data_IF_813930003439
#
_entry.id   IF_813930003439
#
_cell.length_a   1.000
_cell.length_b   1.000
_cell.length_c   1.000
_cell.angle_alpha   90.00
_cell.angle_beta   90.00
_cell.angle_gamma   90.00
#
_symmetry.space_group_name_H-M   'P 1'
#
loop_
_entity.id
_entity.type
_entity.pdbx_description
1 polymer ?
#
# COMPACT_ATOMS: atom_id res chain seq x y z
N UNK A 1 -33.20 -89.11 28.10
CA UNK A 1 -32.22 -88.07 28.81
C UNK A 1 -30.61 -87.82 27.74
N UNK A 2 -30.72 -86.59 26.97
CA UNK A 2 -29.14 -86.16 26.81
C UNK A 2 -28.97 -86.38 25.24
N UNK A 3 -29.97 -86.40 24.42
CA UNK A 3 -29.88 -85.85 22.65
C UNK A 3 -29.78 -84.81 22.65
N UNK A 4 -28.91 -83.54 22.79
CA UNK A 4 -28.92 -82.22 22.79
C UNK A 4 -27.52 -81.56 23.06
N UNK A 5 -26.40 -81.77 23.10
CA UNK A 5 -25.01 -82.14 23.38
C UNK A 5 -24.44 -81.94 22.17
N UNK A 6 -24.67 -82.55 20.91
CA UNK A 6 -23.49 -82.17 19.85
C UNK A 6 -24.06 -81.46 18.54
N UNK A 7 -25.24 -81.31 18.30
CA UNK A 7 -25.84 -80.26 17.48
C UNK A 7 -25.59 -78.61 17.35
N UNK A 8 -24.82 -78.80 18.78
CA UNK A 8 -24.61 -76.86 19.07
C UNK A 8 -23.15 -76.35 18.77
N UNK A 9 -22.19 -77.14 18.32
CA UNK A 9 -20.95 -76.82 18.07
C UNK A 9 -20.83 -76.26 16.54
N UNK A 10 -21.42 -77.07 15.41
CA UNK A 10 -21.35 -76.56 13.89
C UNK A 10 -22.29 -75.82 13.49
N UNK A 11 -23.31 -75.18 14.35
CA UNK A 11 -23.77 -74.03 13.74
C UNK A 11 -23.10 -72.69 14.08
N UNK A 12 -22.67 -72.72 15.32
CA UNK A 12 -21.22 -71.41 15.91
C UNK A 12 -20.69 -71.26 14.50
N UNK A 13 -20.14 -72.44 13.63
CA UNK A 13 -18.76 -72.17 13.03
C UNK A 13 -19.05 -71.47 11.61
N UNK A 14 -20.11 -71.96 11.17
CA UNK A 14 -20.64 -71.67 9.80
C UNK A 14 -21.38 -70.15 10.31
N UNK A 15 -21.94 -69.90 11.01
CA UNK A 15 -22.46 -68.63 11.18
C UNK A 15 -21.10 -67.12 11.50
N UNK A 16 -20.14 -67.72 11.47
CA UNK A 16 -19.16 -66.94 11.98
C UNK A 16 -18.15 -66.78 10.52
N UNK A 17 -18.62 -67.29 9.71
CA UNK A 17 -17.48 -67.18 8.23
C UNK A 17 -18.50 -66.76 7.27
N UNK A 18 -19.85 -66.46 7.65
CA UNK A 18 -20.84 -65.75 6.70
C UNK A 18 -21.38 -63.80 7.39
N UNK A 19 -20.30 -64.06 8.47
CA UNK A 19 -20.16 -62.69 8.66
C UNK A 19 -19.26 -61.75 8.82
N UNK A 20 -18.51 -62.02 7.50
CA UNK A 20 -17.23 -61.45 7.10
C UNK A 20 -17.25 -61.12 5.96
N UNK A 21 -18.65 -60.39 5.39
CA UNK A 21 -18.92 -60.07 4.46
C UNK A 21 -19.49 -58.40 4.63
N UNK A 22 -19.91 -58.16 6.39
CA UNK A 22 -20.58 -56.55 6.68
C UNK A 22 -19.25 -55.75 6.60
N UNK A 23 -18.21 -55.55 6.16
CA UNK A 23 -17.29 -54.42 6.34
C UNK A 23 -16.60 -53.65 5.03
N UNK A 24 -17.65 -53.30 4.15
CA UNK A 24 -17.20 -53.06 2.62
C UNK A 24 -17.49 -51.43 3.18
N UNK A 25 -17.50 -50.82 4.35
CA UNK A 25 -18.01 -49.75 5.19
C UNK A 25 -16.89 -48.43 4.41
N UNK A 26 -16.06 -48.67 3.22
CA UNK A 26 -15.33 -47.63 2.51
C UNK A 26 -15.48 -47.96 1.15
N UNK A 27 -15.64 -46.79 0.44
CA UNK A 27 -16.23 -46.35 -0.68
C UNK A 27 -15.92 -45.32 -1.55
N UNK A 28 -13.88 -46.16 -1.18
CA UNK A 28 -12.91 -45.18 -1.77
C UNK A 28 -12.27 -45.98 -2.51
N UNK A 29 -12.10 -46.24 -3.90
CA UNK A 29 -11.18 -47.52 -4.58
C UNK A 29 -9.65 -47.07 -4.31
N UNK A 30 -9.01 -48.37 -3.44
CA UNK A 30 -7.43 -48.06 -3.82
C UNK A 30 -7.02 -48.72 -5.09
N UNK A 31 -7.38 -49.97 -5.39
CA UNK A 31 -6.85 -50.54 -6.14
C UNK A 31 -6.63 -50.15 -7.63
N UNK A 32 -6.89 -48.86 -8.40
CA UNK A 32 -6.79 -47.63 -9.25
C UNK A 32 -6.77 -46.81 -9.10
N UNK A 33 -5.66 -46.22 -8.71
CA UNK A 33 -5.61 -44.48 -7.85
C UNK A 33 -4.95 -44.45 -9.20
N UNK A 34 -5.17 -43.17 -9.69
CA UNK A 34 -4.94 -41.90 -10.30
C UNK A 34 -3.69 -41.11 -9.94
N UNK A 35 -2.56 -41.53 -10.40
CA UNK A 35 -1.07 -40.92 -9.40
C UNK A 35 -0.14 -39.79 -10.29
N UNK A 36 -0.44 -38.78 -9.93
CA UNK A 36 0.19 -37.17 -10.22
C UNK A 36 1.36 -37.40 -9.55
N UNK A 37 2.65 -37.35 -10.32
CA UNK A 37 3.77 -37.09 -10.51
C UNK A 37 4.21 -35.82 -10.37
N UNK A 38 5.10 -35.03 -9.49
CA UNK A 38 5.68 -33.51 -9.25
C UNK A 38 7.11 -33.61 -8.90
N UNK A 39 7.17 -32.41 -8.66
CA UNK A 39 8.61 -32.37 -7.99
C UNK A 39 8.80 -32.26 -6.48
N UNK A 40 9.43 -33.24 -5.97
CA UNK A 40 9.08 -33.60 -4.18
C UNK A 40 9.78 -32.33 -3.61
N UNK A 41 10.88 -31.68 -4.11
CA UNK A 41 11.71 -30.68 -3.83
C UNK A 41 10.60 -29.45 -3.71
N UNK A 42 9.92 -28.76 -4.86
CA UNK A 42 8.93 -28.11 -5.16
C UNK A 42 7.76 -27.99 -3.96
N UNK A 43 7.94 -29.40 -3.27
CA UNK A 43 6.65 -29.34 -2.39
C UNK A 43 5.08 -29.55 -3.11
N UNK A 44 5.37 -30.40 -4.60
CA UNK A 44 3.90 -30.75 -5.69
C UNK A 44 3.22 -31.71 -4.59
N UNK A 45 2.13 -30.94 -4.38
CA UNK A 45 1.33 -31.60 -3.75
C UNK A 45 0.38 -31.18 -2.11
N UNK A 46 1.39 -29.84 -2.10
CA UNK A 46 1.33 -29.41 -0.71
C UNK A 46 -0.49 -28.57 -0.56
N UNK A 47 -1.39 -27.94 -1.64
CA UNK A 47 -2.98 -27.71 -1.95
C UNK A 47 -2.85 -28.51 -3.18
N UNK A 48 -4.29 -29.31 -2.37
CA UNK A 48 -4.71 -29.67 -3.75
C UNK A 48 -6.79 -29.25 -3.79
N UNK A 49 -7.16 -28.64 -4.89
CA UNK A 49 -8.36 -28.74 -5.09
C UNK A 49 -9.10 -29.29 -6.45
N UNK A 50 -10.37 -29.51 -6.49
CA UNK A 50 -11.14 -29.57 -8.07
C UNK A 50 -11.61 -27.99 -8.47
N UNK A 51 -11.39 -27.97 -9.86
CA UNK A 51 -12.12 -26.43 -10.34
C UNK A 51 -12.15 -26.97 -11.39
N UNK A 52 -13.02 -26.47 -12.32
CA UNK A 52 -14.40 -26.40 -13.35
C UNK A 52 -13.55 -25.31 -14.16
N UNK A 53 -12.91 -25.67 -15.65
CA UNK A 53 -12.97 -24.59 -16.31
C UNK A 53 -13.30 -24.90 -17.76
N UNK A 54 -13.84 -24.28 -18.24
CA UNK A 54 -14.36 -24.38 -19.74
C UNK A 54 -14.91 -25.75 -19.85
N UNK A 55 -16.34 -25.97 -19.46
CA UNK A 55 -16.49 -27.19 -18.80
C UNK A 55 -16.29 -28.37 -18.64
N UNK A 56 -14.63 -28.24 -18.75
CA UNK A 56 -14.28 -29.73 -17.67
C UNK A 56 -13.21 -29.34 -16.02
N UNK A 57 -13.35 -30.29 -15.81
CA UNK A 57 -12.73 -30.36 -14.25
C UNK A 57 -11.68 -31.03 -14.31
N UNK A 58 -10.85 -30.14 -13.57
CA UNK A 58 -9.46 -29.89 -13.44
C UNK A 58 -9.16 -30.32 -12.03
N UNK A 59 -8.11 -30.92 -11.38
CA UNK A 59 -7.20 -30.95 -10.08
C UNK A 59 -6.16 -29.74 -9.97
N UNK A 60 -6.23 -28.33 -9.56
CA UNK A 60 -5.09 -27.78 -9.15
C UNK A 60 -4.08 -28.28 -7.82
N UNK A 61 -3.44 -28.13 -8.30
CA UNK A 61 -2.39 -28.84 -7.45
C UNK A 61 -1.09 -27.23 -7.02
N UNK A 62 -0.75 -27.00 -5.66
CA UNK A 62 0.28 -25.99 -5.63
C UNK A 62 1.41 -27.02 -5.50
N UNK A 63 2.58 -25.82 -5.38
CA UNK A 63 3.91 -26.44 -5.40
C UNK A 63 4.73 -25.32 -4.89
N UNK A 64 4.55 -24.68 -3.42
CA UNK A 64 4.98 -23.29 -2.82
C UNK A 64 6.36 -23.44 -2.83
N UNK A 65 7.15 -24.55 -2.96
CA UNK A 65 8.65 -24.35 -2.98
C UNK A 65 9.50 -24.13 -4.19
N UNK A 66 8.58 -23.94 -5.92
CA UNK A 66 9.62 -24.05 -6.81
C UNK A 66 10.11 -22.46 -6.83
N UNK A 67 11.01 -22.87 -7.33
CA UNK A 67 12.30 -21.64 -7.96
C UNK A 67 11.97 -21.09 -6.70
N UNK A 68 13.23 -21.41 -5.76
CA UNK A 68 13.59 -20.81 -4.60
C UNK A 68 12.36 -20.07 -3.75
N UNK A 69 11.11 -20.53 -3.62
CA UNK A 69 10.06 -19.90 -2.84
C UNK A 69 9.61 -19.22 -3.10
N UNK A 70 9.43 -18.90 -5.29
CA UNK A 70 8.51 -18.35 -5.88
C UNK A 70 6.98 -18.73 -5.79
N UNK A 71 7.26 -20.21 -5.51
CA UNK A 71 6.05 -21.16 -5.76
C UNK A 71 5.16 -20.87 -7.62
N UNK A 72 4.27 -22.32 -7.30
CA UNK A 72 3.71 -22.40 -8.96
C UNK A 72 2.30 -23.31 -8.96
N UNK A 73 1.70 -22.98 -9.49
CA UNK A 73 0.00 -23.98 -9.84
C UNK A 73 0.04 -24.68 -10.68
N UNK A 74 0.00 -25.81 -10.76
CA UNK A 74 -0.33 -26.69 -11.46
C UNK A 74 -1.71 -27.04 -12.41
N UNK A 75 -2.49 -27.42 -13.47
CA UNK A 75 -3.84 -27.98 -13.45
C UNK A 75 -3.43 -29.87 -14.31
N UNK A 76 -4.11 -30.27 -13.42
CA UNK A 76 -4.09 -32.02 -14.14
C UNK A 76 -5.20 -32.42 -14.30
N UNK A 77 -5.04 -32.96 -15.29
CA UNK A 77 -6.49 -33.79 -16.32
C UNK A 77 -6.44 -35.24 -15.79
N UNK A 78 -7.58 -35.65 -15.11
CA UNK A 78 -7.85 -36.51 -14.43
C UNK A 78 -7.57 -37.70 -15.64
N UNK A 79 -8.16 -37.54 -16.81
CA UNK A 79 -8.01 -38.60 -17.99
C UNK A 79 -6.85 -38.96 -18.36
N UNK A 80 -5.93 -38.09 -18.46
CA UNK A 80 -4.92 -38.14 -19.13
C UNK A 80 -3.59 -38.47 -17.92
N UNK A 81 -3.49 -38.06 -16.78
CA UNK A 81 -3.28 -38.56 -15.46
C UNK A 81 -2.00 -37.52 -16.03
N UNK A 82 -2.02 -36.22 -16.44
CA UNK A 82 -1.01 -35.50 -16.63
C UNK A 82 -1.18 -33.95 -15.89
N UNK A 83 0.04 -33.42 -15.77
CA UNK A 83 -0.31 -32.14 -15.15
C UNK A 83 0.77 -31.26 -15.84
N UNK A 84 -0.14 -30.13 -16.10
CA UNK A 84 0.32 -28.71 -16.91
C UNK A 84 0.97 -27.54 -15.55
N UNK A 85 1.46 -27.19 -15.65
CA UNK A 85 2.26 -25.81 -15.26
C UNK A 85 1.63 -24.32 -15.65
N UNK A 86 1.02 -23.50 -14.52
CA UNK A 86 0.00 -22.30 -14.96
C UNK A 86 1.30 -21.63 -15.86
N UNK A 87 1.64 -20.66 -16.75
CA UNK A 87 2.11 -19.62 -17.03
C UNK A 87 1.86 -18.79 -16.55
N UNK A 88 2.04 -18.74 -15.12
CA UNK A 88 2.34 -17.63 -14.29
C UNK A 88 3.39 -16.83 -14.98
N UNK A 89 3.19 -15.54 -14.97
CA UNK A 89 4.25 -14.13 -15.29
C UNK A 89 5.00 -14.29 -14.38
N UNK A 90 6.27 -13.21 -14.20
CA UNK A 90 7.25 -13.16 -12.94
C UNK A 90 5.89 -12.59 -11.77
N UNK A 91 6.49 -13.54 -11.34
CA UNK A 91 6.25 -13.67 -9.40
C UNK A 91 7.20 -13.27 -8.54
N UNK A 92 7.10 -13.04 -7.58
CA UNK A 92 7.92 -12.51 -6.65
C UNK A 92 8.02 -13.77 -5.21
N UNK A 93 9.18 -14.16 -4.88
CA UNK A 93 9.32 -15.24 -3.75
C UNK A 93 8.13 -14.98 -2.38
N UNK A 94 7.15 -15.72 -2.68
CA UNK A 94 6.24 -15.38 -1.99
C UNK A 94 5.45 -16.64 -1.66
N UNK A 95 6.25 -18.09 -1.95
CA UNK A 95 5.82 -19.86 -1.92
C UNK A 95 4.41 -19.61 -2.53
N UNK A 96 4.07 -18.98 -3.30
CA UNK A 96 2.82 -19.01 -3.92
C UNK A 96 2.02 -20.53 -3.93
N UNK A 97 0.81 -20.66 -3.57
CA UNK A 97 -0.10 -21.84 -3.36
C UNK A 97 0.21 -22.56 -1.92
N UNK A 98 0.68 -21.67 -0.79
CA UNK A 98 0.70 -21.99 0.56
C UNK A 98 -0.86 -22.40 0.77
N UNK A 99 -1.27 -21.58 0.64
CA UNK A 99 -2.99 -21.33 0.35
C UNK A 99 -3.19 -21.04 -1.03
N UNK A 100 -4.49 -22.08 -1.28
CA UNK A 100 -5.75 -22.12 -1.95
C UNK A 100 -7.06 -22.57 -1.98
N UNK A 101 -7.81 -21.88 -2.69
CA UNK A 101 -9.41 -21.82 -1.95
C UNK A 101 -10.07 -21.62 -3.95
N UNK A 102 -11.36 -22.17 -4.05
CA UNK A 102 -12.00 -22.37 -5.41
C UNK A 102 -13.35 -21.97 -5.32
N UNK A 103 -14.01 -21.26 -5.50
CA UNK A 103 -15.25 -21.53 -5.97
C UNK A 103 -16.42 -22.33 -6.28
N UNK A 104 -17.67 -23.12 -6.37
CA UNK A 104 -18.51 -24.20 -6.68
C UNK A 104 -19.09 -23.30 -7.93
N UNK A 105 -18.72 -22.50 -8.78
CA UNK A 105 -19.29 -21.79 -10.07
C UNK A 105 -19.31 -22.78 -11.31
N UNK A 106 -19.60 -22.73 -12.31
CA UNK A 106 -19.36 -23.12 -13.53
C UNK A 106 -18.13 -23.55 -14.40
N UNK A 107 -18.18 -22.18 -13.92
CA UNK A 107 -16.46 -21.59 -14.16
C UNK A 107 -16.02 -21.33 -12.79
N UNK A 108 -14.81 -22.00 -12.24
CA UNK A 108 -14.21 -22.13 -10.75
C UNK A 108 -13.55 -21.10 -11.20
N UNK A 109 -14.01 -19.67 -10.02
CA UNK A 109 -12.35 -18.64 -9.44
C UNK A 109 -12.26 -19.47 -8.94
N UNK A 110 -10.53 -18.93 -8.48
CA UNK A 110 -9.34 -19.44 -7.92
C UNK A 110 -8.66 -18.56 -7.00
N UNK A 111 -8.36 -18.66 -5.87
CA UNK A 111 -7.63 -17.57 -5.47
C UNK A 111 -6.40 -18.69 -4.87
N UNK A 112 -5.11 -18.76 -4.69
CA UNK A 112 -3.93 -18.75 -4.79
C UNK A 112 -3.25 -17.80 -3.75
N UNK A 113 -2.75 -18.08 -2.72
CA UNK A 113 -1.98 -16.74 -2.11
C UNK A 113 -0.46 -17.34 -1.56
N UNK A 114 0.58 -16.60 -1.30
CA UNK A 114 1.84 -16.77 -1.14
C UNK A 114 1.98 -15.58 -0.20
N UNK A 115 1.94 -15.96 1.14
CA UNK A 115 1.83 -15.46 2.67
C UNK A 115 3.42 -15.10 3.00
N UNK A 116 4.32 -15.49 2.37
CA UNK A 116 5.59 -14.87 2.39
C UNK A 116 6.49 -14.21 1.49
N UNK A 117 5.99 -12.94 1.25
CA UNK A 117 6.47 -11.98 0.50
C UNK A 117 7.52 -10.82 1.65
N UNK A 118 8.27 -11.42 1.60
CA UNK A 118 9.38 -10.71 2.01
C UNK A 118 10.07 -9.27 1.33
N UNK A 119 9.92 -8.31 2.01
CA UNK A 119 10.52 -7.02 1.19
C UNK A 119 10.79 -6.01 2.89
N UNK A 120 11.86 -5.42 2.40
CA UNK A 120 12.41 -4.20 3.47
C UNK A 120 12.10 -3.04 2.93
N UNK A 121 11.80 -2.63 4.24
CA UNK A 121 10.91 -1.15 4.40
C UNK A 121 12.20 -0.48 5.51
N UNK A 122 12.96 0.45 4.93
CA UNK A 122 14.24 1.70 5.88
C UNK A 122 14.72 -0.27 6.40
N UNK A 123 15.33 -0.08 7.79
CA UNK A 123 16.16 -1.03 8.05
C UNK A 123 15.25 -2.06 8.84
N UNK A 124 13.73 -2.22 8.81
CA UNK A 124 13.02 -2.90 9.09
C UNK A 124 12.22 -3.89 7.93
N UNK A 125 12.57 -5.47 8.48
CA UNK A 125 12.01 -6.33 7.23
C UNK A 125 10.47 -6.55 7.59
N UNK A 126 9.43 -6.45 6.75
CA UNK A 126 8.09 -6.93 6.17
C UNK A 126 7.61 -8.38 5.65
N UNK A 127 6.81 -8.99 6.68
CA UNK A 127 6.36 -9.69 5.83
C UNK A 127 4.61 -10.20 5.68
N UNK A 128 4.56 -9.75 4.48
CA UNK A 128 3.14 -9.58 4.44
C UNK A 128 2.68 -10.92 2.97
N UNK A 129 1.14 -11.45 2.74
CA UNK A 129 1.01 -12.14 1.33
C UNK A 129 0.49 -11.29 0.16
N UNK A 130 0.69 -12.12 -0.50
CA UNK A 130 0.05 -11.47 -1.68
C UNK A 130 -0.69 -12.74 -2.55
N UNK A 131 -1.78 -12.60 -2.81
CA UNK A 131 -2.85 -13.70 -3.56
C UNK A 131 -2.87 -12.79 -5.32
N UNK A 132 -3.13 -14.28 -6.03
CA UNK A 132 -3.39 -14.12 -7.38
C UNK A 132 -5.20 -15.00 -7.46
N UNK A 133 -6.04 -13.86 -8.28
CA UNK A 133 -7.53 -14.27 -8.27
C UNK A 133 -7.31 -14.93 -9.51
N UNK A 134 -7.79 -16.08 -9.90
CA UNK A 134 -8.03 -16.80 -11.64
C UNK A 134 -9.42 -16.52 -11.51
N UNK A 135 -9.70 -15.93 -12.57
CA UNK A 135 -10.90 -16.90 -13.53
C UNK A 135 -10.95 -17.64 -14.12
N UNK A 136 -9.96 -18.02 -15.00
CA UNK A 136 -9.55 -19.43 -16.06
C UNK A 136 -8.81 -19.82 -15.69
N UNK A 137 -8.33 -21.43 -16.14
CA UNK A 137 -7.18 -22.21 -16.26
C UNK A 137 -6.32 -22.55 -17.53
N UNK A 138 -7.22 -21.17 -18.52
CA UNK A 138 -6.60 -21.53 -19.92
C UNK A 138 -5.05 -21.20 -20.11
N UNK A 139 -4.11 -22.13 -20.19
CA UNK A 139 -2.94 -21.81 -20.06
C UNK A 139 -2.57 -20.63 -21.56
N UNK A 140 -3.66 -20.63 -22.08
CA UNK A 140 -2.97 -19.12 -23.45
C UNK A 140 -3.38 -17.68 -23.17
N UNK A 141 -4.33 -17.70 -21.96
CA UNK A 141 -4.90 -16.41 -21.78
C UNK A 141 -5.01 -16.16 -20.01
N UNK A 142 -3.54 -16.70 -19.26
CA UNK A 142 -3.83 -16.61 -17.99
C UNK A 142 -3.13 -15.46 -17.60
N UNK A 143 -3.94 -14.34 -17.31
CA UNK A 143 -4.05 -13.07 -16.31
C UNK A 143 -4.87 -12.86 -15.14
N UNK A 144 -4.02 -13.47 -14.24
CA UNK A 144 -4.70 -13.04 -13.14
C UNK A 144 -4.92 -11.97 -12.44
N UNK A 145 -5.89 -11.65 -11.31
CA UNK A 145 -5.95 -10.51 -10.33
C UNK A 145 -4.72 -10.18 -9.12
N UNK A 146 -3.92 -9.35 -9.13
CA UNK A 146 -3.33 -9.50 -8.08
C UNK A 146 -4.21 -8.56 -6.63
N UNK A 147 -4.01 -9.64 -5.38
CA UNK A 147 -4.55 -9.24 -4.56
C UNK A 147 -3.68 -8.65 -3.39
N UNK A 148 -3.70 -7.65 -2.57
CA UNK A 148 -2.72 -7.45 -1.10
C UNK A 148 -3.42 -7.37 -0.40
N UNK A 149 -3.65 -8.83 0.62
CA UNK A 149 -4.77 -8.76 1.86
C UNK A 149 -3.72 -8.32 2.97
N UNK A 150 -4.50 -7.14 3.46
CA UNK A 150 -3.40 -6.96 4.87
C UNK A 150 -2.20 -6.46 4.82
N UNK A 151 -2.19 -5.40 3.59
CA UNK A 151 -0.69 -5.27 2.94
C UNK A 151 -0.14 -4.09 3.54
N UNK A 152 0.83 -3.83 4.71
CA UNK A 152 1.10 -2.62 5.01
C UNK A 152 1.94 -2.22 3.74
N UNK A 153 1.93 -0.84 3.23
CA UNK A 153 2.77 -0.28 2.40
C UNK A 153 3.90 0.36 3.09
N UNK A 154 5.40 0.27 2.13
CA UNK A 154 6.70 0.70 2.99
C UNK A 154 6.53 2.05 3.04
N UNK A 155 6.26 2.86 4.07
CA UNK A 155 7.02 4.38 4.25
C UNK A 155 8.39 4.59 4.74
N UNK A 156 9.15 5.24 3.70
CA UNK A 156 10.35 5.55 3.76
C UNK A 156 10.23 6.77 3.67
N UNK A 157 10.29 7.54 4.81
CA UNK A 157 10.45 8.84 5.38
C UNK A 157 9.64 10.05 4.63
N UNK A 158 9.82 11.35 4.77
CA UNK A 158 9.11 12.03 4.19
C UNK A 158 9.89 13.00 2.97
N UNK A 159 9.52 13.44 1.89
CA UNK A 159 9.91 14.90 1.01
C UNK A 159 9.20 15.78 0.85
N UNK A 160 9.70 16.52 1.69
CA UNK A 160 8.68 17.74 2.43
C UNK A 160 9.19 19.14 1.30
N UNK A 161 8.27 19.73 0.57
CA UNK A 161 8.28 20.89 -0.55
C UNK A 161 8.48 21.81 0.46
N UNK A 162 8.80 22.84 0.81
CA UNK A 162 8.36 24.21 0.77
C UNK A 162 8.39 25.18 -0.04
N UNK A 163 7.18 25.77 -0.10
CA UNK A 163 6.33 26.68 -1.42
C UNK A 163 6.05 27.89 -0.71
N UNK A 164 7.06 28.84 -1.02
CA UNK A 164 6.55 30.22 -0.27
C UNK A 164 6.36 31.48 -1.40
N UNK A 165 5.66 31.96 -0.97
CA UNK A 165 5.12 33.32 -2.05
C UNK A 165 5.99 34.51 -1.66
N UNK A 166 6.38 34.71 -3.01
CA UNK A 166 7.68 35.70 -3.61
C UNK A 166 6.64 37.33 -4.36
N UNK A 167 5.81 37.59 -4.17
CA UNK A 167 4.79 38.55 -4.50
C UNK A 167 5.23 39.78 -4.23
N UNK A 168 4.60 40.73 -4.97
CA UNK A 168 5.00 42.54 -4.51
C UNK A 168 4.44 42.83 -3.58
N UNK A 169 3.48 42.01 -2.85
CA UNK A 169 3.01 42.43 -1.48
C UNK A 169 4.38 42.30 0.03
N UNK A 170 4.89 41.37 -0.35
CA UNK A 170 5.95 41.24 0.79
C UNK A 170 6.98 42.15 0.51
N UNK A 171 7.64 43.00 1.79
CA UNK A 171 8.56 43.35 1.80
C UNK A 171 9.78 43.00 1.70
N UNK A 172 11.35 43.84 0.93
CA UNK A 172 12.33 43.13 1.66
C UNK A 172 12.14 42.68 2.27
N UNK A 173 12.05 43.53 3.84
CA UNK A 173 12.88 42.78 5.14
C UNK A 173 11.48 41.46 5.71
N UNK A 174 10.35 41.64 5.30
CA UNK A 174 9.64 40.46 5.28
C UNK A 174 9.76 38.50 4.85
N UNK A 175 10.69 39.41 3.48
CA UNK A 175 11.50 38.10 2.43
C UNK A 175 12.54 37.60 3.13
N UNK A 176 13.53 38.75 4.00
CA UNK A 176 14.44 37.73 4.66
C UNK A 176 14.04 37.09 5.65
N UNK A 177 13.31 37.49 6.38
CA UNK A 177 12.36 37.24 7.62
C UNK A 177 11.55 35.35 7.40
N UNK A 178 10.88 35.46 6.57
CA UNK A 178 10.54 34.12 5.70
C UNK A 178 11.66 33.35 5.19
N UNK A 179 12.65 33.88 4.28
CA UNK A 179 13.87 33.18 4.19
C UNK A 179 14.60 32.23 5.05
N UNK A 180 14.82 32.93 6.33
CA UNK A 180 15.57 32.36 7.66
C UNK A 180 14.88 31.64 8.42
N UNK A 181 13.30 31.72 8.33
CA UNK A 181 12.18 31.12 8.90
C UNK A 181 12.57 29.39 8.12
N UNK A 182 12.28 29.37 6.73
CA UNK A 182 12.77 28.64 5.59
C UNK A 182 14.14 27.70 5.65
N UNK A 183 15.02 28.50 6.49
CA UNK A 183 16.59 27.58 6.51
C UNK A 183 16.33 27.31 8.15
N UNK A 184 16.01 27.94 9.12
CA UNK A 184 16.07 27.47 10.22
C UNK A 184 14.99 26.01 10.32
N UNK A 185 13.99 26.16 10.44
CA UNK A 185 12.92 24.81 9.83
C UNK A 185 13.79 23.98 9.06
N UNK A 186 14.61 23.42 7.71
CA UNK A 186 15.45 22.82 6.83
C UNK A 186 16.63 22.29 8.15
N UNK A 187 17.60 23.01 9.02
CA UNK A 187 18.44 23.18 9.47
C UNK A 187 18.37 22.65 11.26
N UNK A 188 17.29 22.49 11.09
CA UNK A 188 16.59 21.44 12.46
C UNK A 188 16.03 20.51 12.32
N UNK A 189 16.11 20.07 10.89
CA UNK A 189 16.11 18.56 10.52
C UNK A 189 17.10 17.63 11.69
N UNK A 190 16.51 16.45 11.96
CA UNK A 190 17.86 15.78 12.28
C UNK A 190 18.25 14.85 11.83
N UNK A 191 19.92 14.92 11.57
CA UNK A 191 20.47 14.32 10.83
C UNK A 191 20.13 12.95 10.66
N UNK A 192 18.96 11.94 11.90
CA UNK A 192 19.05 10.65 11.19
C UNK A 192 17.55 10.64 10.88
N UNK A 193 17.10 11.44 11.08
CA UNK A 193 15.56 11.65 10.08
C UNK A 193 15.53 11.45 8.92
N UNK A 194 14.67 10.86 8.29
CA UNK A 194 14.30 10.23 6.67
C UNK A 194 13.59 11.56 6.20
N UNK A 195 13.60 12.86 6.31
CA UNK A 195 13.30 13.58 5.84
C UNK A 195 14.43 14.35 4.85
N UNK A 196 13.67 14.76 3.42
CA UNK A 196 14.43 15.48 2.23
C UNK A 196 13.32 16.62 2.32
N UNK A 197 14.05 17.89 2.17
CA UNK A 197 13.79 19.11 1.87
C UNK A 197 13.65 19.52 0.02
N UNK A 198 12.99 20.18 -0.73
CA UNK A 198 12.66 20.66 -1.41
C UNK A 198 12.85 22.72 -1.33
N UNK A 199 13.13 23.67 -1.99
CA UNK A 199 12.35 24.80 -1.90
C UNK A 199 12.34 25.30 -2.86
N UNK A 200 10.67 25.90 -3.45
CA UNK A 200 10.86 26.72 -4.46
C UNK A 200 9.65 27.92 -3.85
N UNK A 201 9.82 28.77 -4.79
CA UNK A 201 9.07 30.09 -4.61
C UNK A 201 8.19 30.12 -6.15
N UNK A 202 6.75 31.14 -5.62
CA UNK A 202 6.37 31.48 -6.49
C UNK A 202 6.00 32.86 -6.44
N UNK A 203 5.57 33.97 -7.89
CA UNK A 203 4.82 34.51 -7.82
C UNK A 203 4.25 34.62 -9.32
N UNK A 204 4.35 35.31 -10.31
CA UNK A 204 3.57 34.99 -11.78
C UNK A 204 3.57 33.71 -11.78
N UNK A 205 5.33 33.37 -11.67
CA UNK A 205 5.77 32.18 -12.48
C UNK A 205 6.05 31.47 -11.09
N UNK A 206 6.29 30.02 -11.14
CA UNK A 206 6.88 28.92 -10.20
C UNK A 206 8.59 28.44 -10.34
N UNK A 207 9.17 28.79 -9.56
CA UNK A 207 10.85 28.57 -9.92
C UNK A 207 11.26 27.45 -8.33
N UNK A 208 12.14 26.53 -9.01
CA UNK A 208 12.96 25.54 -7.52
C UNK A 208 14.32 26.47 -7.64
N UNK A 209 14.32 26.77 -6.11
CA UNK A 209 15.29 27.28 -5.12
C UNK A 209 16.25 26.05 -5.55
N UNK A 210 16.37 25.13 -4.84
CA UNK A 210 16.95 23.41 -4.97
C UNK A 210 16.01 22.56 -4.87
N UNK A 211 16.43 21.65 -5.54
CA UNK A 211 15.72 19.83 -5.66
C UNK A 211 16.09 18.91 -4.34
N UNK A 212 15.46 18.21 -4.03
CA UNK A 212 15.89 17.08 -3.05
C UNK A 212 17.10 16.40 -3.72
N UNK A 213 17.71 16.13 -4.83
CA UNK A 213 18.94 15.76 -5.22
C UNK A 213 19.89 16.92 -4.99
N UNK A 214 19.64 17.95 -4.76
CA UNK A 214 20.93 19.10 -4.10
C UNK A 214 20.55 18.59 -2.35
N UNK A 215 19.61 18.65 -1.74
CA UNK A 215 19.54 18.28 -0.21
C UNK A 215 20.41 17.41 0.14
N UNK A 216 20.00 16.30 -1.08
CA UNK A 216 20.52 14.77 -0.20
C UNK A 216 21.93 14.75 -0.65
N UNK A 217 22.66 15.32 -1.81
CA UNK A 217 23.83 15.83 -1.81
C UNK A 217 24.98 16.34 -0.77
N UNK A 218 24.61 17.52 0.13
CA UNK A 218 24.88 18.08 0.98
C UNK A 218 24.16 18.44 1.78
N UNK A 219 23.03 17.69 2.64
CA UNK A 219 22.18 17.95 3.55
C UNK A 219 22.05 19.30 4.15
N UNK A 220 22.02 19.33 5.43
CA UNK A 220 21.95 20.85 5.88
C UNK A 220 23.10 21.86 5.19
N UNK A 221 24.28 21.24 4.79
CA UNK A 221 25.46 22.15 4.78
C UNK A 221 25.43 22.92 3.16
N UNK A 222 24.18 23.00 2.33
CA UNK A 222 24.52 24.24 1.58
C UNK A 222 24.42 24.83 1.68
N UNK A 223 24.65 26.07 1.10
CA UNK A 223 25.19 27.61 1.44
C UNK A 223 23.54 28.13 0.39
N UNK A 224 22.25 27.96 0.82
CA UNK A 224 21.21 27.91 0.29
C UNK A 224 20.70 29.55 0.38
N UNK A 225 21.23 30.05 1.16
CA UNK A 225 21.12 31.53 1.54
C UNK A 225 21.54 32.29 -0.10
N UNK A 226 22.35 32.04 -0.86
CA UNK A 226 23.13 32.92 -2.15
C UNK A 226 22.42 32.58 -3.06
N UNK A 227 20.69 31.66 -3.32
CA UNK A 227 20.17 31.29 -4.18
C UNK A 227 18.71 31.48 -4.45
N UNK A 228 18.46 31.62 -3.04
CA UNK A 228 16.90 32.72 -2.73
C UNK A 228 17.22 34.41 -3.39
N UNK A 229 16.33 34.62 -4.49
CA UNK A 229 16.11 35.76 -5.18
C UNK A 229 14.29 36.03 -4.53
N UNK A 230 14.11 37.59 -4.81
CA UNK A 230 13.04 38.26 -4.45
C UNK A 230 13.17 38.75 -5.59
N UNK A 231 12.07 38.11 -6.72
CA UNK A 231 11.04 38.95 -8.11
C UNK A 231 10.37 39.25 -7.99
N UNK A 232 9.38 39.67 -7.02
CA UNK A 232 7.74 40.17 -7.13
C UNK A 232 7.48 39.57 -8.31
N UNK A 233 6.06 40.02 -8.10
CA UNK A 233 4.88 39.54 -8.99
C UNK A 233 3.56 39.65 -8.25
N UNK A 234 2.76 38.71 -8.80
CA UNK A 234 1.78 38.23 -8.73
C UNK A 234 1.31 37.26 -7.87
N UNK A 235 0.53 36.96 -7.57
CA UNK A 235 0.32 35.26 -6.41
C UNK A 235 -0.59 34.46 -7.18
N UNK A 236 0.22 33.39 -7.99
CA UNK A 236 -0.23 32.64 -8.81
C UNK A 236 0.06 31.41 -7.85
N UNK A 237 -0.61 31.05 -6.58
CA UNK A 237 -1.23 30.05 -5.61
C UNK A 237 -1.37 28.70 -6.68
N UNK A 238 -2.77 28.34 -7.33
CA UNK A 238 -2.97 27.22 -7.89
C UNK A 238 -2.26 26.55 -8.38
N UNK A 239 -1.47 27.89 -9.81
CA UNK A 239 -0.29 27.22 -10.21
C UNK A 239 0.50 26.73 -10.17
N UNK A 240 0.86 27.32 -8.62
CA UNK A 240 2.45 26.69 -7.86
C UNK A 240 2.52 25.95 -7.79
N UNK A 241 0.97 25.32 -6.44
CA UNK A 241 0.66 24.30 -6.69
C UNK A 241 0.85 23.37 -7.51
N UNK A 242 -0.06 23.03 -8.50
CA UNK A 242 0.22 22.31 -10.04
C UNK A 242 1.29 21.59 -10.30
N UNK A 243 2.48 23.15 -10.51
CA UNK A 243 3.73 23.20 -10.89
C UNK A 243 4.34 21.96 -9.57
N UNK A 244 4.25 22.47 -8.26
CA UNK A 244 4.86 21.14 -7.79
C UNK A 244 4.53 19.98 -7.61
N UNK A 245 3.13 19.75 -7.24
CA UNK A 245 2.70 18.28 -8.18
C UNK A 245 3.48 17.96 -8.90
N UNK A 246 3.34 18.17 -10.15
CA UNK A 246 3.85 17.33 -12.19
C UNK A 246 5.25 17.85 -12.14
N UNK A 247 6.12 18.75 -11.58
CA UNK A 247 7.31 19.07 -11.77
C UNK A 247 8.49 19.28 -10.58
N UNK A 248 8.00 18.77 -9.27
CA UNK A 248 9.00 19.01 -8.25
C UNK A 248 8.46 17.08 -7.62
N UNK A 249 7.61 17.17 -7.02
CA UNK A 249 7.00 15.23 -6.54
C UNK A 249 7.62 14.60 -8.42
N UNK A 250 8.81 14.51 -8.40
CA UNK A 250 9.44 13.95 -9.76
C UNK A 250 10.22 13.17 -9.09
N UNK A 251 10.44 11.37 -9.90
CA UNK A 251 11.93 11.11 -9.91
C UNK A 251 13.59 11.62 -10.48
N UNK A 252 12.68 12.57 -11.12
CA UNK A 252 14.02 13.37 -11.87
C UNK A 252 14.49 14.45 -10.90
N UNK A 253 13.56 14.97 -10.26
CA UNK A 253 14.47 15.87 -8.81
C UNK A 253 14.20 15.35 -7.44
N UNK A 254 14.56 13.81 -7.62
CA UNK A 254 15.13 13.20 -6.56
C UNK A 254 13.87 13.04 -5.85
N UNK A 255 12.50 13.40 -5.89
CA UNK A 255 11.40 12.44 -4.87
C UNK A 255 11.12 11.06 -4.87
N UNK A 256 11.26 10.00 -3.40
CA UNK A 256 11.43 9.00 -3.85
C UNK A 256 9.82 8.31 -3.92
N UNK A 257 10.10 7.31 -4.90
CA UNK A 257 8.72 6.66 -4.77
C UNK A 257 7.82 6.31 -3.42
N UNK A 258 8.25 5.88 -2.61
CA UNK A 258 8.00 5.19 -1.08
C UNK A 258 7.65 6.02 -0.04
N UNK A 259 8.32 7.72 -0.33
CA UNK A 259 8.13 8.88 1.13
C UNK A 259 6.93 9.18 0.79
N UNK A 260 6.49 9.58 1.99
CA UNK A 260 5.09 10.56 1.72
C UNK A 260 5.68 12.03 1.54
N UNK A 261 4.80 12.16 0.71
CA UNK A 261 4.67 13.35 -0.18
C UNK A 261 4.21 14.72 0.96
N UNK A 262 4.77 16.16 1.21
CA UNK A 262 3.89 16.89 1.64
C UNK A 262 4.60 18.37 1.19
N UNK A 263 3.49 18.93 1.14
CA UNK A 263 3.66 20.29 0.72
C UNK A 263 3.26 21.73 1.76
N UNK A 264 4.11 22.24 2.43
CA UNK A 264 4.15 23.17 2.94
C UNK A 264 3.82 24.47 2.41
N UNK A 265 2.64 24.96 2.04
CA UNK A 265 2.45 26.42 1.57
C UNK A 265 2.27 27.74 2.55
N UNK A 266 3.34 28.96 2.26
CA UNK A 266 4.01 29.58 2.73
C UNK A 266 3.44 31.35 2.29
N UNK A 267 2.17 31.94 2.59
CA UNK A 267 1.59 33.08 1.07
C UNK A 267 1.11 34.25 2.36
N UNK A 268 1.14 35.42 1.97
CA UNK A 268 0.75 36.28 2.80
C UNK A 268 -0.78 37.28 2.28
N UNK A 269 -1.12 36.80 0.89
CA UNK A 269 -1.92 37.38 0.28
C UNK A 269 -2.89 36.46 -0.45
N UNK A 270 -4.09 37.02 -0.78
CA UNK A 270 -4.70 36.27 -2.04
C UNK A 270 -4.41 35.99 -3.27
N UNK A 271 -4.63 34.53 -3.47
CA UNK A 271 -4.40 34.44 -4.50
C UNK A 271 -5.07 35.04 -6.23
N UNK A 272 -4.18 35.36 -6.80
CA UNK A 272 -5.00 36.62 -8.17
C UNK A 272 -4.70 35.71 -9.52
N UNK A 273 -4.64 34.44 -9.70
CA UNK A 273 -4.44 33.32 -10.54
C UNK A 273 -5.34 33.40 -11.67
N UNK A 274 -5.04 33.58 -13.21
CA UNK A 274 -5.87 33.62 -13.89
C UNK A 274 -5.93 32.54 -14.85
N UNK A 275 -4.58 31.89 -14.18
CA UNK A 275 -4.36 30.38 -15.57
C UNK A 275 -4.73 29.40 -15.31
N UNK A 276 -5.18 29.23 -13.88
CA UNK A 276 -5.60 27.89 -12.99
C UNK A 276 -6.44 28.00 -12.02
N UNK A 277 -7.27 27.15 -11.18
CA UNK A 277 -8.07 27.07 -10.46
C UNK A 277 -7.73 26.24 -9.13
N UNK A 278 -7.66 26.31 -7.86
CA UNK A 278 -7.47 25.58 -6.74
C UNK A 278 -8.26 24.05 -6.98
N UNK A 279 -9.49 23.71 -8.23
CA UNK A 279 -9.93 22.79 -7.76
C UNK A 279 -8.66 21.88 -8.27
N UNK A 280 -8.34 21.92 -9.84
CA UNK A 280 -7.61 21.79 -10.88
C UNK A 280 -6.06 21.27 -10.11
N UNK A 281 -5.35 22.77 -9.43
CA UNK A 281 -4.23 22.13 -8.58
C UNK A 281 -4.16 21.05 -7.68
N UNK A 282 -5.45 21.16 -6.74
CA UNK A 282 -5.80 20.63 -5.79
C UNK A 282 -5.96 18.80 -6.09
N UNK A 283 -7.01 18.62 -7.58
CA UNK A 283 -6.69 17.48 -8.13
C UNK A 283 -5.52 16.43 -8.40
N UNK A 284 -4.34 17.86 -8.89
CA UNK A 284 -2.93 17.18 -9.33
C UNK A 284 -2.28 16.69 -8.24
N UNK A 285 -2.31 17.40 -7.07
CA UNK A 285 -1.84 17.41 -5.69
C UNK A 285 -2.42 15.79 -5.18
N UNK A 286 -4.08 15.87 -4.94
CA UNK A 286 -4.69 14.70 -4.29
C UNK A 286 -4.18 13.18 -5.48
N UNK A 287 -3.88 13.18 -6.77
CA UNK A 287 -3.64 12.25 -7.28
C UNK A 287 -2.79 11.53 -6.80
N UNK A 288 -0.91 12.77 -6.76
CA UNK A 288 0.08 12.54 -5.95
C UNK A 288 0.29 11.77 -4.26
N UNK A 289 -1.34 11.98 -4.06
CA UNK A 289 -0.91 11.92 -2.40
C UNK A 289 -0.57 12.83 -1.33
N UNK A 290 0.01 14.55 -2.12
CA UNK A 290 0.54 15.24 -1.08
C UNK A 290 -0.47 15.36 -0.17
N UNK A 291 0.06 15.34 1.24
CA UNK A 291 -0.58 16.43 2.23
C UNK A 291 0.22 17.79 1.75
N UNK A 292 -1.02 18.30 2.38
CA UNK A 292 -0.79 19.90 1.95
C UNK A 292 -0.95 20.77 3.15
N UNK A 293 0.07 21.77 3.88
CA UNK A 293 -0.19 22.15 5.09
C UNK A 293 -0.10 23.87 4.30
N UNK A 294 -1.07 24.81 4.88
CA UNK A 294 -1.01 26.12 4.68
C UNK A 294 -0.83 27.08 5.66
N UNK A 295 -0.41 27.62 5.14
CA UNK A 295 0.46 29.32 6.54
C UNK A 295 0.13 30.29 5.81
N UNK A 296 -0.80 31.01 6.41
CA UNK A 296 -0.88 32.22 6.40
C UNK A 296 -0.15 33.41 6.98
N UNK A 297 0.16 34.30 6.24
CA UNK A 297 1.45 35.25 7.55
C UNK A 297 0.31 36.70 7.06
N UNK A 298 -0.13 37.20 8.37
CA UNK A 298 -0.34 38.39 8.16
C UNK A 298 -1.97 38.33 9.14
N UNK A 299 -2.23 39.78 9.52
CA UNK A 299 -3.77 39.80 9.86
C UNK A 299 -4.91 39.83 9.00
N UNK A 300 -4.44 39.46 7.60
CA UNK A 300 -5.71 39.21 6.82
C UNK A 300 -6.37 37.84 6.86
N UNK A 301 -5.19 37.14 7.66
CA UNK A 301 -5.76 35.74 7.51
C UNK A 301 -6.46 35.39 9.06
N UNK A 302 -6.52 35.94 10.12
CA UNK A 302 -7.16 35.88 11.54
C UNK A 302 -8.50 35.44 11.66
N UNK A 303 -9.53 36.72 10.39
CA UNK A 303 -10.60 36.13 10.86
C UNK A 303 -10.99 35.14 9.29
N UNK A 304 -11.28 34.11 10.37
CA UNK A 304 -12.37 32.41 9.63
C UNK A 304 -13.34 32.57 9.17
N UNK A 305 -13.86 33.77 9.00
CA UNK A 305 -15.04 34.29 8.13
C UNK A 305 -14.42 34.38 6.92
N UNK A 306 -13.65 35.35 6.58
CA UNK A 306 -13.36 35.74 5.15
C UNK A 306 -12.79 34.90 4.57
N UNK A 307 -12.61 35.50 2.86
CA UNK A 307 -11.93 34.85 1.84
C UNK A 307 -10.77 34.30 1.80
N UNK A 308 -9.73 35.16 2.77
CA UNK A 308 -8.71 34.89 2.94
C UNK A 308 -8.12 33.94 3.40
N UNK A 309 -8.86 33.33 4.96
CA UNK A 309 -8.84 31.79 5.43
C UNK A 309 -9.63 30.80 4.74
N UNK A 310 -11.10 30.82 3.94
CA UNK A 310 -10.94 29.69 3.26
C UNK A 310 -10.25 29.58 1.98
N UNK A 311 -9.50 30.49 1.75
CA UNK A 311 -8.56 30.26 0.79
C UNK A 311 -7.30 29.09 1.16
N UNK A 312 -7.17 29.32 2.54
CA UNK A 312 -6.14 28.63 3.09
C UNK A 312 -6.80 27.16 3.57
N UNK A 313 -7.36 27.57 4.01
CA UNK A 313 -8.41 26.14 4.13
C UNK A 313 -8.94 25.23 2.86
N UNK A 314 -8.72 25.98 1.92
CA UNK A 314 -8.85 25.25 -0.20
C UNK A 314 -7.54 24.51 -0.10
N UNK A 315 -6.18 24.91 0.23
CA UNK A 315 -5.23 25.33 0.06
C UNK A 315 -4.71 23.60 1.06
N UNK A 316 -5.34 24.12 2.16
CA UNK A 316 -4.73 22.53 3.08
C UNK A 316 -5.59 21.18 2.65
N UNK A 317 -4.85 20.23 3.28
CA UNK A 317 -5.40 18.74 3.02
C UNK A 317 -6.42 19.03 4.17
N UNK A 318 -6.84 19.29 4.68
CA UNK A 318 -6.80 18.69 6.20
C UNK A 318 -7.18 20.56 7.38
N UNK A 319 -8.41 20.65 7.70
CA UNK A 319 -8.55 22.27 8.26
C UNK A 319 -7.23 21.85 9.56
N UNK A 320 -6.74 20.85 10.22
CA UNK A 320 -6.38 20.61 11.25
C UNK A 320 -4.61 21.37 10.74
N UNK A 321 -4.75 21.26 9.43
CA UNK A 321 -3.23 21.53 8.56
C UNK A 321 -2.80 22.98 8.01
N UNK A 322 -4.27 23.99 8.45
CA UNK A 322 -4.17 25.29 8.42
C UNK A 322 -3.26 25.94 9.58
N UNK A 323 -2.58 27.06 9.27
CA UNK A 323 -1.65 27.98 10.07
C UNK A 323 -1.86 29.45 9.91
N UNK A 324 -2.00 30.12 10.95
CA UNK A 324 -2.50 31.50 10.44
C UNK A 324 -1.43 32.43 11.94
N UNK A 325 -0.17 33.37 10.94
CA UNK A 325 0.42 34.01 12.28
C UNK A 325 0.20 35.62 11.69
N UNK A 326 0.42 36.50 12.98
CA UNK A 326 -0.36 38.02 12.77
C UNK A 326 1.21 38.76 12.25
N UNK A 327 2.13 38.28 11.75
CA UNK A 327 3.08 38.55 10.77
C UNK A 327 4.65 37.62 10.73
N UNK A 328 5.25 37.86 9.48
CA UNK A 328 6.64 37.20 9.33
C UNK A 328 7.23 37.18 10.44
N UNK A 329 7.60 38.22 11.68
CA UNK A 329 8.41 37.67 12.98
C UNK A 329 7.98 36.69 13.63
N UNK A 330 6.46 36.26 13.55
CA UNK A 330 5.97 35.30 14.04
C UNK A 330 5.94 34.10 13.95
N UNK A 331 6.49 34.02 12.61
CA UNK A 331 6.60 32.23 12.26
C UNK A 331 7.55 31.30 12.73
N UNK A 332 8.29 32.38 13.73
CA UNK A 332 8.94 31.54 14.74
C UNK A 332 8.14 30.64 15.95
N UNK A 333 6.99 30.91 15.89
CA UNK A 333 6.14 30.43 17.11
C UNK A 333 5.74 28.94 16.07
N UNK A 334 5.58 28.83 14.79
CA UNK A 334 5.16 27.79 14.29
C UNK A 334 6.14 26.93 13.93
N UNK A 335 6.94 27.51 14.37
CA UNK A 335 8.39 26.41 13.52
C UNK A 335 8.57 25.43 14.72
N UNK A 336 8.36 25.10 15.87
CA UNK A 336 8.14 23.87 16.46
C UNK A 336 6.57 23.00 16.20
N UNK A 337 5.93 23.28 15.66
CA UNK A 337 4.65 23.30 15.90
C UNK A 337 4.63 22.39 14.23
N UNK A 338 5.22 23.00 13.26
CA UNK A 338 5.31 22.65 11.84
C UNK A 338 6.44 21.65 11.60
N UNK A 339 7.59 21.48 12.45
CA UNK A 339 8.92 20.25 13.26
C UNK A 339 7.97 19.17 13.28
N UNK A 340 7.09 19.60 14.12
CA UNK A 340 6.59 18.20 15.19
C UNK A 340 5.61 17.29 14.14
N UNK A 341 4.70 18.57 13.34
CA UNK A 341 4.13 17.26 12.26
C UNK A 341 4.81 16.95 11.11
N UNK A 342 6.03 17.95 10.75
CA UNK A 342 6.71 17.29 9.31
C UNK A 342 7.47 16.03 10.21
N UNK A 343 7.93 15.93 11.21
CA UNK A 343 8.79 14.85 11.71
C UNK A 343 7.47 13.47 12.36
N UNK A 344 6.05 14.16 12.37
CA UNK A 344 5.42 12.82 13.05
C UNK A 344 4.78 12.31 11.55
N UNK A 345 5.38 13.07 10.42
CA UNK A 345 4.64 12.08 9.53
C UNK A 345 5.62 11.22 8.77
N UNK A 346 6.82 10.99 9.43
CA UNK A 346 7.86 9.97 9.87
C UNK A 346 7.33 9.23 10.40
N UNK A 347 6.83 9.65 11.58
CA UNK A 347 7.05 8.41 13.33
C UNK A 347 5.69 7.56 12.70
N UNK A 348 5.26 7.40 11.57
CA UNK A 348 4.54 6.59 11.93
C UNK A 348 4.61 5.26 11.52
N UNK A 349 6.41 4.92 11.50
CA UNK A 349 6.85 4.14 11.25
C UNK A 349 7.72 3.84 12.24
N UNK A 350 7.87 4.65 13.16
CA UNK A 350 8.74 4.55 14.32
C UNK A 350 8.24 5.60 15.72
N UNK A 351 6.61 4.62 16.41
CA UNK A 351 6.80 4.52 17.92
C UNK A 351 7.70 4.20 18.56
N UNK A 352 7.97 5.20 19.50
CA UNK A 352 8.68 5.32 20.51
C UNK A 352 8.47 4.05 21.48
N UNK A 353 9.37 3.42 21.83
CA UNK A 353 9.69 2.73 22.94
C UNK A 353 8.51 1.63 22.87
N UNK A 354 8.60 0.50 22.43
CA UNK A 354 7.53 -0.27 22.16
C UNK A 354 6.79 -0.37 20.97
N UNK A 355 6.96 -0.36 19.73
CA UNK A 355 6.09 -0.56 18.04
C UNK A 355 5.44 -1.91 18.16
N UNK A 356 4.06 -1.74 18.56
CA UNK A 356 3.72 -2.93 18.45
C UNK A 356 3.48 -3.10 16.70
N UNK A 357 3.78 -4.31 15.99
CA UNK A 357 3.04 -4.55 14.80
C UNK A 357 1.77 -4.32 14.61
N UNK A 358 1.71 -3.29 13.56
CA UNK A 358 0.23 -3.58 13.05
C UNK A 358 -0.33 -4.49 12.06
N UNK A 359 0.34 -4.14 10.88
CA UNK A 359 0.20 -4.96 9.44
C UNK A 359 1.62 -5.67 8.68
N UNK A 360 2.66 -5.17 9.47
CA UNK A 360 3.82 -5.30 8.98
C UNK A 360 4.05 -7.01 8.72
N UNK A 361 3.76 -7.43 9.71
CA UNK A 361 4.17 -9.16 10.11
C UNK A 361 2.53 -10.03 9.17
N UNK A 362 1.66 -9.37 8.39
CA UNK A 362 0.12 -9.54 8.85
C UNK A 362 0.09 -11.28 8.42
N UNK A 363 1.44 -11.50 7.13
CA UNK A 363 0.84 -12.76 6.44
C UNK A 363 -0.29 -12.50 5.97
N UNK A 364 -1.05 -11.90 4.87
CA UNK A 364 -2.16 -11.45 4.90
C UNK A 364 -2.54 -12.94 3.35
N UNK A 365 -3.13 -13.97 3.49
CA UNK A 365 -3.55 -14.77 2.95
C UNK A 365 -2.98 -16.09 2.87
N UNK A 366 -2.63 -15.86 4.64
CA UNK A 366 -2.25 -17.23 5.39
C UNK A 366 -3.43 -18.73 4.88
N UNK A 367 -4.24 -18.03 5.17
CA UNK A 367 -5.76 -18.65 4.71
C UNK A 367 -6.76 -18.45 3.54
N UNK A 368 -7.39 -18.65 2.53
CA UNK A 368 -7.98 -17.73 1.83
C UNK A 368 -9.31 -18.81 1.57
N UNK A 369 -10.50 -17.82 1.43
CA UNK A 369 -11.77 -19.01 1.16
C UNK A 369 -12.38 -17.90 0.21
N UNK A 370 -13.04 -18.43 -1.30
CA UNK A 370 -13.76 -17.86 -2.04
C UNK A 370 -15.33 -18.28 -2.15
N UNK A 371 -16.33 -17.42 -1.31
CA UNK A 371 -17.61 -18.04 -1.26
C UNK A 371 -18.18 -17.38 -2.98
N UNK A 372 -19.18 -18.29 -2.90
CA UNK A 372 -20.05 -17.81 -4.43
C UNK A 372 -20.74 -16.77 -4.56
N UNK A 373 -20.93 -16.03 -5.78
CA UNK A 373 -20.99 -14.64 -5.96
C UNK A 373 -22.01 -14.14 -5.27
N UNK A 374 -23.29 -15.25 -4.97
CA UNK A 374 -24.50 -14.72 -4.55
C UNK A 374 -24.28 -14.38 -2.80
N UNK A 375 -22.85 -14.79 -2.07
CA UNK A 375 -23.48 -15.10 -1.19
C UNK A 375 -23.09 -13.74 -0.46
N UNK A 376 -22.09 -12.77 -0.20
CA UNK A 376 -21.83 -11.59 0.65
C UNK A 376 -22.52 -10.23 0.08
N UNK A 377 -23.68 -10.06 0.51
CA UNK A 377 -23.86 -8.88 1.49
C UNK A 377 -24.04 -8.76 2.85
N UNK A 378 -22.99 -8.71 3.31
CA UNK A 378 -22.67 -8.48 4.70
C UNK A 378 -22.77 -6.92 4.68
N UNK A 379 -23.82 -5.98 5.01
CA UNK A 379 -24.31 -4.66 5.70
C UNK A 379 -23.04 -4.80 6.94
N UNK A 380 -22.01 -4.29 6.75
CA UNK A 380 -21.26 -3.53 7.54
C UNK A 380 -21.73 -2.23 8.46
N UNK A 381 -22.53 -2.33 9.75
CA UNK A 381 -23.40 -1.42 10.12
C UNK A 381 -21.85 -0.69 10.30
N UNK A 382 -21.72 0.93 10.26
CA UNK A 382 -21.14 1.82 10.62
C UNK A 382 -21.43 1.99 12.10
N UNK A 383 -20.73 1.94 13.53
CA UNK A 383 -21.02 2.58 14.20
C UNK A 383 -21.62 4.02 14.35
N UNK A 384 -22.73 4.21 14.48
CA UNK A 384 -23.37 5.54 14.74
C UNK A 384 -22.72 6.03 16.10
N UNK A 385 -21.79 6.93 16.57
CA UNK A 385 -21.47 7.07 17.28
C UNK A 385 -22.53 8.49 18.14
N UNK A 386 -22.99 8.55 19.60
CA UNK A 386 -23.62 8.91 20.15
C UNK A 386 -23.93 10.58 19.95
#
# INVERSE_FOLDING_TARGET
>A
MGSAARAKLFLGATAFLHLIECSGAFNIDTETPALFQGDPTAWFGYRVLQAKSNGSTWLVVSAPLWENRTGSLYRCAYNTETCERLPLGQIPPISLGLSLAADESTDSRIIACGPTYEHRCGENTFLNGICYLFSSLDLGNISPQEIRPAYQECVTGVDAVILYDDSQSISKQNFQTMKRFILDLIGAAPPEGDVRFTVAHFSTETYVVFSFNKYHQAGNRVPYDAIFLHLEGETHTPSAIQFVADKVFTPENGARPQAKRLLVVLTDGLSNDKKTNFRKANEAADQKRIVRFAVGVGKVFADQTKRAWQELNTIASRPENVFDVDSFQALESLRAQLQEKIFAIEGTSQASNASSFELELSQGGFSAVLPPVSAVRIPCPLPSHP
#
